data_IF_577587262240
#
_entry.id   IF_577587262240
#
_cell.length_a   1.000
_cell.length_b   1.000
_cell.length_c   1.000
_cell.angle_alpha   90.00
_cell.angle_beta   90.00
_cell.angle_gamma   90.00
#
_symmetry.space_group_name_H-M   'P 1'
#
loop_
_entity.id
_entity.type
_entity.pdbx_description
1 polymer ?
#
# COMPACT_ATOMS: atom_id res chain seq x y z
N UNK A 1 -5.49 -36.34 -10.16
CA UNK A 1 -6.50 -35.78 -9.47
C UNK A 1 -6.36 -35.41 -7.95
N UNK A 2 -5.24 -36.27 -7.28
CA UNK A 2 -5.01 -35.27 -5.79
C UNK A 2 -5.01 -34.35 -5.82
N UNK A 3 -4.05 -33.87 -6.87
CA UNK A 3 -4.24 -32.11 -7.28
C UNK A 3 -5.00 -31.25 -6.94
N UNK A 4 -6.01 -32.14 -7.73
CA UNK A 4 -7.40 -31.03 -8.04
C UNK A 4 -8.02 -31.33 -6.51
N UNK A 5 -8.19 -32.24 -6.03
CA UNK A 5 -8.95 -31.97 -4.80
C UNK A 5 -8.09 -31.62 -3.49
N UNK A 6 -6.80 -31.46 -3.33
CA UNK A 6 -5.89 -30.32 -2.63
C UNK A 6 -6.69 -29.15 -3.41
N UNK A 7 -6.98 -28.71 -4.39
CA UNK A 7 -7.34 -26.99 -4.86
C UNK A 7 -8.51 -26.87 -4.46
N UNK A 8 -9.69 -27.69 -4.22
CA UNK A 8 -11.18 -27.48 -3.99
C UNK A 8 -11.07 -27.65 -2.43
N UNK A 9 -10.43 -28.10 -1.94
CA UNK A 9 -9.79 -27.83 -0.89
C UNK A 9 -9.57 -26.59 0.48
N UNK A 10 -8.69 -26.13 -0.74
CA UNK A 10 -8.17 -24.76 0.09
C UNK A 10 -9.03 -23.66 -0.76
N UNK A 11 -9.51 -23.75 -1.65
CA UNK A 11 -11.02 -22.42 -2.47
C UNK A 11 -11.95 -22.74 -1.20
N UNK A 12 -12.63 -24.26 -0.88
CA UNK A 12 -13.95 -23.62 0.22
C UNK A 12 -13.13 -23.55 1.40
N UNK A 13 -11.81 -23.26 1.95
CA UNK A 13 -11.33 -22.87 3.37
C UNK A 13 -11.08 -21.19 3.16
N UNK A 14 -11.43 -20.89 2.08
CA UNK A 14 -11.04 -19.25 1.97
C UNK A 14 -13.27 -18.47 1.91
N UNK A 15 -13.84 -19.22 2.15
CA UNK A 15 -15.22 -18.89 2.93
C UNK A 15 -15.74 -18.91 4.13
N UNK A 16 -14.64 -18.70 4.67
CA UNK A 16 -14.41 -19.18 6.23
C UNK A 16 -13.73 -17.93 6.80
N UNK A 17 -13.10 -17.05 5.58
CA UNK A 17 -12.14 -15.58 6.32
C UNK A 17 -12.92 -14.59 6.46
N UNK A 18 -13.82 -14.20 7.06
CA UNK A 18 -14.44 -12.78 7.82
C UNK A 18 -13.65 -11.93 7.93
N UNK A 19 -12.23 -11.78 7.71
CA UNK A 19 -11.43 -10.72 7.65
C UNK A 19 -11.59 -9.55 7.69
N UNK A 20 -12.35 -8.74 7.21
CA UNK A 20 -11.99 -7.47 6.60
C UNK A 20 -12.85 -6.75 7.20
N UNK A 21 -13.57 -7.06 8.31
CA UNK A 21 -14.46 -5.77 9.78
C UNK A 21 -14.19 -6.47 10.45
N UNK A 22 -13.31 -5.36 11.70
CA UNK A 22 -13.93 -5.37 12.98
C UNK A 22 -15.10 -4.68 13.58
N UNK A 23 -16.18 -5.51 13.84
CA UNK A 23 -16.62 -4.32 14.59
C UNK A 23 -17.58 -3.08 14.80
N UNK A 24 -15.72 -3.11 15.35
CA UNK A 24 -15.17 -1.95 16.06
C UNK A 24 -14.69 -0.35 15.45
N UNK A 25 -14.27 -1.13 14.37
CA UNK A 25 -13.85 -0.08 12.94
C UNK A 25 -14.79 0.85 12.39
N UNK A 26 -16.08 0.87 12.72
CA UNK A 26 -17.03 1.96 12.57
C UNK A 26 -17.05 3.01 11.62
N UNK A 27 -16.83 3.91 11.53
CA UNK A 27 -16.69 4.91 10.97
C UNK A 27 -14.88 4.83 10.01
N UNK A 28 -14.20 4.30 10.69
CA UNK A 28 -12.96 4.16 10.34
C UNK A 28 -11.60 4.55 11.20
N UNK A 29 -10.75 5.53 11.17
CA UNK A 29 -9.94 6.35 11.69
C UNK A 29 -10.11 7.53 11.71
N UNK A 30 -11.36 8.37 12.00
CA UNK A 30 -12.38 9.07 11.93
C UNK A 30 -12.53 9.91 13.41
N UNK A 31 -11.80 11.00 13.73
CA UNK A 31 -11.87 11.58 14.86
C UNK A 31 -12.97 12.92 14.63
N UNK A 32 -14.35 12.89 14.85
CA UNK A 32 -14.89 13.90 14.89
C UNK A 32 -14.87 15.09 15.81
N UNK A 33 -15.10 16.67 14.87
CA UNK A 33 -14.61 17.49 15.94
C UNK A 33 -15.77 18.17 16.47
N UNK A 34 -16.71 17.76 16.22
CA UNK A 34 -18.11 18.22 16.73
C UNK A 34 -18.97 16.77 16.88
N UNK A 35 -20.38 17.29 17.24
CA UNK A 35 -21.35 16.23 18.10
C UNK A 35 -21.40 16.02 17.09
N UNK A 36 -22.51 16.88 15.92
CA UNK A 36 -23.08 16.67 14.65
C UNK A 36 -22.35 15.94 13.29
N UNK A 37 -21.13 15.94 13.47
CA UNK A 37 -20.18 14.79 12.85
C UNK A 37 -19.66 15.36 11.53
N UNK A 38 -19.93 16.70 11.09
CA UNK A 38 -19.65 17.19 10.18
C UNK A 38 -17.87 18.16 9.39
N UNK A 39 -17.73 17.97 10.61
CA UNK A 39 -16.36 18.52 11.27
C UNK A 39 -15.49 17.17 11.70
N UNK A 40 -14.12 16.56 11.05
CA UNK A 40 -13.71 15.81 11.55
C UNK A 40 -12.16 15.74 10.49
N UNK A 41 -11.54 15.10 11.49
CA UNK A 41 -9.91 14.40 10.74
C UNK A 41 -10.23 13.01 10.41
N UNK A 42 -9.75 12.60 9.31
CA UNK A 42 -9.63 11.13 9.11
C UNK A 42 -8.20 10.81 8.66
N UNK A 43 -7.84 9.75 9.06
CA UNK A 43 -6.69 9.54 8.55
C UNK A 43 -7.35 7.76 7.87
N UNK A 44 -6.36 7.76 6.73
CA UNK A 44 -6.45 6.50 5.67
C UNK A 44 -4.74 5.80 5.95
N UNK A 45 -4.94 4.48 5.86
CA UNK A 45 -3.56 3.76 4.93
C UNK A 45 -3.87 3.07 4.00
N UNK A 46 -3.61 3.46 2.96
CA UNK A 46 -3.42 2.67 1.22
C UNK A 46 -2.40 2.04 1.35
N UNK A 47 -2.28 0.24 0.90
CA UNK A 47 -1.15 -0.27 0.30
C UNK A 47 -1.52 -0.51 -1.13
N UNK A 48 -0.34 -0.81 -1.49
CA UNK A 48 -0.68 -1.60 -2.61
C UNK A 48 0.81 -2.62 -2.97
N UNK A 49 0.35 -4.01 -2.65
CA UNK A 49 1.24 -4.74 -2.81
C UNK A 49 1.25 -5.50 -4.46
N UNK A 50 2.70 -5.69 -4.80
CA UNK A 50 2.63 -6.75 -6.05
C UNK A 50 3.58 -7.97 -5.61
N UNK A 51 2.92 -9.27 -5.75
CA UNK A 51 3.58 -9.99 -6.17
C UNK A 51 4.26 -10.83 -7.53
N UNK A 52 4.85 -10.94 -8.13
CA UNK A 52 5.12 -11.67 -9.37
C UNK A 52 5.76 -12.60 -9.50
N UNK A 53 5.84 -13.47 -10.48
CA UNK A 53 6.51 -14.29 -10.89
C UNK A 53 6.60 -14.32 -12.66
N UNK A 54 8.07 -14.36 -12.93
CA UNK A 54 8.18 -14.24 -14.31
C UNK A 54 9.24 -14.63 -14.80
N UNK A 55 8.91 -15.38 -16.15
CA UNK A 55 9.67 -16.18 -16.78
C UNK A 55 10.60 -15.30 -17.56
N UNK A 56 11.85 -15.71 -17.35
CA UNK A 56 13.38 -15.31 -17.45
C UNK A 56 13.63 -15.54 -18.97
N UNK A 57 14.15 -14.34 -20.21
CA UNK A 57 14.57 -15.16 -20.95
C UNK A 57 15.80 -16.10 -20.91
N UNK A 58 16.21 -16.96 -21.76
CA UNK A 58 17.37 -17.76 -21.64
C UNK A 58 18.48 -17.08 -21.88
N UNK A 59 19.59 -16.98 -20.62
CA UNK A 59 20.78 -16.34 -20.38
C UNK A 59 20.59 -15.19 -19.95
N UNK A 60 19.25 -14.22 -19.00
CA UNK A 60 18.95 -13.83 -18.14
C UNK A 60 19.74 -14.14 -17.13
N UNK A 61 20.64 -13.05 -16.61
CA UNK A 61 21.13 -13.31 -15.11
C UNK A 61 20.53 -12.19 -13.87
N UNK A 62 20.52 -12.43 -13.12
CA UNK A 62 19.82 -12.22 -12.03
C UNK A 62 21.20 -12.34 -10.80
N UNK A 63 21.60 -11.16 -10.55
CA UNK A 63 22.26 -11.29 -9.34
C UNK A 63 23.58 -12.08 -9.94
N UNK A 64 24.11 -12.32 -11.08
CA UNK A 64 25.05 -12.99 -11.78
C UNK A 64 24.74 -14.06 -12.10
N UNK A 65 23.53 -15.08 -11.80
CA UNK A 65 23.62 -16.18 -12.04
C UNK A 65 22.29 -16.49 -13.11
N UNK A 66 22.33 -17.18 -13.70
CA UNK A 66 21.72 -17.81 -15.10
C UNK A 66 20.49 -17.87 -14.16
N UNK A 67 19.24 -17.80 -14.71
CA UNK A 67 17.83 -17.43 -14.10
C UNK A 67 17.18 -17.59 -14.88
N UNK A 68 16.08 -18.87 -14.98
CA UNK A 68 15.00 -18.89 -15.91
C UNK A 68 13.67 -18.67 -15.19
N UNK A 69 13.45 -18.22 -14.11
CA UNK A 69 12.50 -17.58 -13.69
C UNK A 69 12.87 -17.05 -12.30
N UNK A 70 11.91 -15.63 -12.22
CA UNK A 70 12.57 -14.48 -11.30
C UNK A 70 11.10 -14.41 -10.18
N UNK A 71 11.64 -14.71 -9.41
CA UNK A 71 10.17 -13.64 -8.06
C UNK A 71 10.47 -12.53 -7.88
N UNK A 72 9.55 -11.71 -7.85
CA UNK A 72 9.70 -10.11 -6.96
C UNK A 72 8.23 -10.42 -6.48
N UNK A 73 8.93 -9.20 -4.95
CA UNK A 73 7.72 -8.82 -3.89
C UNK A 73 8.51 -7.31 -4.15
N UNK A 74 7.24 -6.70 -4.61
CA UNK A 74 7.31 -5.28 -3.94
C UNK A 74 6.17 -4.15 -3.86
N UNK A 75 6.31 -3.64 -3.01
CA UNK A 75 5.26 -2.23 -2.94
C UNK A 75 5.26 -1.27 -3.91
N UNK A 76 3.92 -1.65 -4.49
CA UNK A 76 4.07 0.01 -5.87
C UNK A 76 3.14 1.25 -5.11
N UNK A 77 2.91 1.21 -3.87
CA UNK A 77 1.91 2.30 -3.67
C UNK A 77 1.69 2.02 -1.90
N UNK A 78 2.54 2.76 -0.83
CA UNK A 78 2.55 2.70 1.35
C UNK A 78 2.28 4.10 1.18
N UNK A 79 0.97 4.61 0.90
CA UNK A 79 0.54 5.99 0.92
C UNK A 79 -0.36 5.95 2.72
N UNK A 80 0.18 6.97 3.65
CA UNK A 80 -0.73 7.38 4.68
C UNK A 80 -1.01 8.80 4.24
N UNK A 81 -2.55 8.69 4.36
CA UNK A 81 -3.33 10.41 4.34
C UNK A 81 -4.31 10.81 5.33
N UNK A 82 -3.91 11.75 6.25
CA UNK A 82 -4.57 12.72 7.02
C UNK A 82 -5.50 13.66 6.21
N UNK A 83 -7.11 13.46 5.99
CA UNK A 83 -7.61 14.96 6.02
C UNK A 83 -8.46 14.99 6.97
N UNK A 84 -8.22 16.83 7.03
CA UNK A 84 -9.55 17.29 7.82
C UNK A 84 -10.67 18.67 7.24
N UNK A 85 -11.54 17.87 7.45
CA UNK A 85 -12.95 18.98 7.03
C UNK A 85 -13.21 19.70 8.04
N UNK A 86 -12.58 21.27 8.27
CA UNK A 86 -12.95 22.04 9.08
C UNK A 86 -14.09 22.84 8.71
N UNK A 87 -14.78 22.88 7.80
CA UNK A 87 -15.74 23.34 7.02
C UNK A 87 -16.67 22.67 5.76
N UNK A 88 -18.11 22.52 5.69
CA UNK A 88 -18.37 22.35 4.22
C UNK A 88 -17.41 23.15 3.03
N UNK A 89 -16.64 23.74 2.94
CA UNK A 89 -16.02 24.28 1.68
C UNK A 89 -14.04 24.04 2.29
N UNK A 90 -13.82 23.72 3.48
CA UNK A 90 -12.45 23.90 3.63
C UNK A 90 -11.98 22.62 4.11
N UNK A 91 -11.19 21.82 3.27
CA UNK A 91 -10.63 20.50 3.78
C UNK A 91 -9.07 20.86 3.58
N UNK A 92 -8.53 20.37 4.65
CA UNK A 92 -7.02 19.96 4.73
C UNK A 92 -6.60 18.48 4.23
N UNK A 93 -5.71 18.45 3.48
CA UNK A 93 -5.23 16.96 3.09
C UNK A 93 -4.05 17.06 2.86
N UNK A 94 -3.29 16.34 4.09
CA UNK A 94 -2.09 15.56 3.78
C UNK A 94 -2.44 14.49 3.78
N UNK A 95 -1.25 14.02 2.67
CA UNK A 95 -0.20 12.46 2.44
C UNK A 95 1.05 12.24 2.52
N UNK A 96 1.75 11.43 2.77
CA UNK A 96 2.65 10.69 2.80
C UNK A 96 2.80 9.05 2.31
N UNK A 97 3.99 9.00 2.02
CA UNK A 97 4.01 8.08 1.61
C UNK A 97 5.33 8.11 0.54
N UNK A 98 5.25 6.18 0.04
CA UNK A 98 6.48 5.77 -0.49
C UNK A 98 5.94 4.88 -1.89
N UNK A 99 6.47 5.55 -2.69
CA UNK A 99 6.58 4.25 -3.88
C UNK A 99 7.06 3.34 -4.69
N UNK A 100 7.07 2.44 -5.12
CA UNK A 100 8.00 1.42 -5.84
C UNK A 100 9.20 1.05 -5.10
N UNK A 101 8.46 0.03 -3.52
CA UNK A 101 9.90 -0.69 -2.78
C UNK A 101 9.46 -1.86 -3.11
N UNK A 102 11.28 -2.26 -3.49
CA UNK A 102 11.35 -3.98 -3.98
C UNK A 102 12.19 -3.91 -3.43
N UNK A 103 12.12 -5.60 -3.08
CA UNK A 103 13.20 -6.18 -2.19
C UNK A 103 15.12 -5.67 -3.19
N UNK A 104 15.24 -5.23 -4.42
CA UNK A 104 16.05 -5.24 -5.07
C UNK A 104 16.29 -3.48 -5.56
N UNK A 105 15.67 -2.45 -4.92
CA UNK A 105 15.55 -1.13 -5.14
C UNK A 105 14.94 -0.46 -4.18
N UNK A 106 14.55 -1.28 -2.86
CA UNK A 106 13.95 -0.50 -1.23
C UNK A 106 14.58 -0.46 -0.30
N UNK A 107 14.36 0.39 0.86
CA UNK A 107 15.30 0.70 1.43
C UNK A 107 14.79 1.92 2.73
N UNK A 108 15.33 2.23 3.46
CA UNK A 108 14.84 2.79 4.20
C UNK A 108 15.67 4.03 5.01
N UNK A 109 15.69 5.41 5.42
CA UNK A 109 16.34 6.29 5.44
C UNK A 109 17.70 5.80 6.70
N UNK A 110 18.96 5.78 6.46
CA UNK A 110 20.01 5.34 7.33
C UNK A 110 20.56 3.88 7.55
N UNK A 111 20.07 2.90 6.39
CA UNK A 111 20.07 1.95 6.00
C UNK A 111 21.34 1.15 5.15
N UNK A 112 22.70 0.98 5.44
CA UNK A 112 23.96 0.57 4.71
C UNK A 112 23.25 -1.09 3.63
N UNK A 113 22.62 -0.74 2.67
CA UNK A 113 22.55 -2.35 1.49
C UNK A 113 21.32 -2.45 1.71
N UNK A 114 20.50 -3.17 0.55
CA UNK A 114 20.97 -3.73 -0.52
C UNK A 114 19.97 -3.30 -1.63
N UNK A 115 20.55 -2.62 -2.93
CA UNK A 115 19.54 -2.09 -3.91
C UNK A 115 20.31 -0.94 -4.72
N UNK A 116 20.15 -1.06 -6.50
CA UNK A 116 20.68 -0.39 -7.05
C UNK A 116 20.54 0.80 -6.84
N UNK A 117 20.01 1.67 -5.93
CA UNK A 117 20.33 3.02 -4.67
C UNK A 117 20.24 3.42 -3.80
N UNK A 118 21.53 2.56 -3.17
CA UNK A 118 21.99 3.05 -1.85
C UNK A 118 21.79 4.46 -1.58
N UNK A 119 20.91 4.31 -0.03
CA UNK A 119 20.39 5.41 -0.20
C UNK A 119 18.69 5.31 -0.06
N UNK A 120 18.04 4.47 0.56
CA UNK A 120 16.71 4.18 0.61
C UNK A 120 15.39 5.72 0.24
N UNK A 121 14.79 5.25 -0.68
CA UNK A 121 13.44 6.37 -1.23
C UNK A 121 13.36 7.61 -0.32
N UNK A 122 12.97 8.45 -0.07
CA UNK A 122 13.04 9.38 0.68
C UNK A 122 11.03 9.32 0.68
N UNK A 123 10.29 9.77 2.11
CA UNK A 123 8.87 9.69 1.71
C UNK A 123 8.58 11.15 1.00
N UNK A 124 7.72 10.94 -0.01
CA UNK A 124 7.34 12.68 -0.44
C UNK A 124 6.15 12.55 0.66
N UNK A 125 6.27 14.31 1.32
CA UNK A 125 5.02 14.95 1.66
C UNK A 125 4.18 15.83 0.12
N UNK A 126 2.76 15.23 0.64
CA UNK A 126 1.91 16.61 -0.23
C UNK A 126 1.55 17.22 1.07
N UNK A 127 0.82 18.25 0.69
CA UNK A 127 0.03 19.27 1.35
C UNK A 127 -1.07 19.91 0.15
N UNK A 128 -2.03 19.70 0.14
CA UNK A 128 -2.93 20.27 -0.50
C UNK A 128 -4.74 20.57 0.18
N UNK A 129 -4.46 21.83 -0.04
CA UNK A 129 -6.15 22.68 0.10
C UNK A 129 -6.67 22.40 -1.39
N UNK A 130 -7.23 21.64 -1.61
CA UNK A 130 -8.12 21.79 -2.68
C UNK A 130 -8.95 22.81 -2.37
N UNK A 131 -8.94 23.98 -3.22
CA UNK A 131 -9.10 25.01 -3.85
C UNK A 131 -10.47 24.99 -4.34
N UNK A 132 -11.75 25.51 -4.45
CA UNK A 132 -13.20 25.42 -4.70
C UNK A 132 -13.41 24.83 -6.36
N UNK A 133 -14.16 23.63 -6.57
CA UNK A 133 -14.58 23.90 -7.20
C UNK A 133 -16.23 24.98 -7.33
N UNK A 134 -15.73 25.87 -8.14
CA UNK A 134 -16.77 26.97 -8.54
C UNK A 134 -17.61 26.27 -9.42
N UNK A 135 -19.16 26.82 -9.66
CA UNK A 135 -20.26 26.21 -9.85
C UNK A 135 -19.72 25.45 -11.56
#
# INVERSE_FOLDING_TARGET
>A
MKKIFTFIGLALISNSLYSQGSPDYGSGLKLNLNQQGDKYVRFILWDQFWLRNTQMNPGSMVGGEPTDNSWSLGNRRLRTLAYAQISKRYMILLHFGINNQTFINGGAPGTTGTGGNGNGKKTQLFFMMPGMNMP
#
